data_IF_307868991432
#
_entry.id   IF_307868991432
#
_cell.length_a   1.000
_cell.length_b   1.000
_cell.length_c   1.000
_cell.angle_alpha   90.00
_cell.angle_beta   90.00
_cell.angle_gamma   90.00
#
_symmetry.space_group_name_H-M   'P 1'
#
loop_
_entity.id
_entity.type
_entity.pdbx_description
1 polymer ?
#
# COMPACT_ATOMS: atom_id res chain seq x y z
N UNK A 1 -4.09 23.85 6.27
CA UNK A 1 -2.64 22.79 5.62
C UNK A 1 -2.09 22.87 7.17
N UNK A 2 -1.71 21.36 7.92
CA UNK A 2 -1.17 20.82 8.94
C UNK A 2 0.21 21.85 8.99
N UNK A 3 1.15 22.08 9.74
CA UNK A 3 1.93 22.82 9.85
C UNK A 3 3.35 21.89 9.76
N UNK A 4 4.29 21.77 8.37
CA UNK A 4 5.24 20.98 8.15
C UNK A 4 5.97 20.04 9.02
N UNK A 5 6.99 20.14 10.40
CA UNK A 5 7.03 19.81 11.65
C UNK A 5 6.02 19.22 12.04
N UNK A 6 5.30 19.46 12.04
CA UNK A 6 4.15 18.67 12.99
C UNK A 6 3.51 17.26 11.69
N UNK A 7 3.56 17.22 10.86
CA UNK A 7 3.30 16.34 9.53
C UNK A 7 4.54 15.43 9.91
N UNK A 8 5.59 16.11 10.23
CA UNK A 8 6.94 15.01 10.13
C UNK A 8 7.59 14.51 11.21
N UNK A 9 6.52 14.93 12.68
CA UNK A 9 6.91 14.10 13.87
C UNK A 9 6.23 13.32 14.03
N UNK A 10 4.66 13.53 14.12
CA UNK A 10 3.65 12.95 14.80
C UNK A 10 2.76 11.77 13.61
N UNK A 11 2.71 12.25 12.30
CA UNK A 11 1.58 11.57 10.94
C UNK A 11 2.56 10.75 10.07
N UNK A 12 3.67 10.65 9.95
CA UNK A 12 4.89 10.01 9.65
C UNK A 12 4.71 8.15 9.93
N UNK A 13 4.95 8.04 11.24
CA UNK A 13 5.37 7.16 12.50
C UNK A 13 3.63 6.41 12.29
N UNK A 14 2.59 6.80 11.87
CA UNK A 14 0.90 5.92 12.32
C UNK A 14 0.62 6.22 13.70
N UNK A 15 1.27 7.19 14.61
CA UNK A 15 1.10 7.32 16.15
C UNK A 15 0.64 8.92 16.42
N UNK A 16 -0.05 9.43 15.53
CA UNK A 16 -0.94 10.87 15.81
C UNK A 16 -1.05 10.98 17.32
N UNK A 17 -0.36 10.54 18.24
CA UNK A 17 -1.32 10.88 20.07
C UNK A 17 -1.51 12.10 20.17
N UNK A 18 -1.10 13.22 19.59
CA UNK A 18 -1.63 14.90 20.27
C UNK A 18 -2.27 15.27 18.42
N UNK A 19 -2.47 14.78 17.62
CA UNK A 19 -2.99 14.98 16.97
C UNK A 19 -4.75 15.60 17.18
N UNK A 20 -5.52 16.39 17.32
CA UNK A 20 -6.31 16.65 17.65
C UNK A 20 -7.50 16.26 16.27
N UNK A 21 -7.04 16.24 15.19
CA UNK A 21 -7.93 15.37 14.26
C UNK A 21 -8.10 13.84 14.28
N UNK A 22 -7.22 13.31 14.88
CA UNK A 22 -7.42 11.52 15.31
C UNK A 22 -8.36 11.41 16.15
N UNK A 23 -9.32 10.75 15.81
CA UNK A 23 -10.65 10.66 16.65
C UNK A 23 -9.97 9.64 17.77
N UNK A 24 -10.11 10.21 19.10
CA UNK A 24 -10.28 9.48 20.66
C UNK A 24 -10.53 7.88 20.68
N UNK A 25 -11.94 7.84 20.01
CA UNK A 25 -11.75 6.20 20.23
C UNK A 25 -11.48 5.77 18.79
N UNK A 26 -10.98 4.60 18.73
CA UNK A 26 -10.52 3.91 17.39
C UNK A 26 -10.19 3.05 17.71
N UNK A 27 -10.43 1.62 16.49
CA UNK A 27 -10.32 0.20 16.71
C UNK A 27 -8.15 -0.11 16.93
N UNK A 28 -7.87 0.65 16.01
CA UNK A 28 -6.77 0.85 15.79
C UNK A 28 -6.16 2.20 15.93
N UNK A 29 -4.30 2.18 16.37
CA UNK A 29 -4.02 3.69 16.50
C UNK A 29 -2.99 3.94 15.12
N UNK A 30 -2.47 3.07 14.37
CA UNK A 30 -1.68 2.97 13.09
C UNK A 30 -2.43 1.35 12.60
N UNK A 31 -1.83 1.16 11.18
CA UNK A 31 -2.66 0.02 10.04
C UNK A 31 -0.98 0.19 9.22
N UNK A 32 -0.64 -1.05 9.15
CA UNK A 32 0.86 -1.10 8.11
C UNK A 32 0.54 -2.15 7.01
N UNK A 33 1.26 -2.12 5.92
CA UNK A 33 1.13 -2.38 5.08
C UNK A 33 2.30 -2.75 4.48
N UNK A 34 2.38 -4.04 3.45
CA UNK A 34 3.55 -4.40 3.10
C UNK A 34 2.98 -5.79 2.06
N UNK A 35 4.02 -5.83 1.28
CA UNK A 35 3.94 -6.34 -0.13
C UNK A 35 4.83 -7.51 0.23
N UNK A 36 3.80 -8.81 0.36
CA UNK A 36 4.37 -9.81 1.40
C UNK A 36 4.84 -10.89 -0.08
N UNK A 37 4.41 -11.10 -0.92
CA UNK A 37 4.22 -11.78 -2.52
C UNK A 37 3.74 -11.26 -4.05
N UNK A 38 4.21 -11.13 -5.18
CA UNK A 38 3.97 -10.80 -6.31
C UNK A 38 4.24 -12.36 -7.42
N UNK A 39 2.85 -12.35 -8.16
CA UNK A 39 3.37 -12.48 -9.77
C UNK A 39 2.57 -11.61 -10.97
N UNK A 40 2.73 -12.77 -11.60
CA UNK A 40 1.94 -12.10 -12.88
C UNK A 40 0.39 -11.79 -12.73
N UNK A 41 0.04 -12.55 -12.06
CA UNK A 41 -1.70 -12.64 -12.00
C UNK A 41 -2.44 -12.05 -10.56
N UNK A 42 -0.98 -12.35 -9.16
CA UNK A 42 -1.89 -11.55 -8.07
C UNK A 42 -0.93 -11.06 -7.88
N UNK A 43 -0.80 -10.10 -6.54
CA UNK A 43 -0.40 -9.25 -5.29
C UNK A 43 -0.92 -9.83 -4.02
N UNK A 44 -0.01 -10.00 -3.13
CA UNK A 44 -0.64 -10.74 -1.72
C UNK A 44 -0.16 -9.39 -0.96
N UNK A 45 -0.70 -9.14 -0.38
CA UNK A 45 -0.53 -7.82 0.88
C UNK A 45 -0.39 -8.24 2.45
N UNK A 46 0.47 -8.07 2.94
CA UNK A 46 0.29 -8.60 4.41
C UNK A 46 -0.32 -7.19 5.01
N UNK A 47 -0.96 -7.27 6.35
CA UNK A 47 -1.14 -5.95 7.34
C UNK A 47 -0.95 -6.55 8.24
N UNK A 48 -0.84 -5.46 9.15
CA UNK A 48 -0.98 -5.42 10.38
C UNK A 48 -1.60 -4.34 11.05
N UNK A 49 -2.56 -4.75 12.13
CA UNK A 49 -3.31 -3.55 12.61
C UNK A 49 -2.64 -3.14 14.23
N UNK A 50 -2.09 -2.20 14.71
CA UNK A 50 -1.52 -1.91 15.79
C UNK A 50 -2.96 -1.13 16.65
N UNK A 51 -2.32 -1.17 18.39
CA UNK A 51 -2.88 -0.86 19.56
C UNK A 51 -2.15 -0.85 20.65
N UNK A 52 -1.88 0.46 20.64
CA UNK A 52 -0.52 0.96 21.38
C UNK A 52 0.53 0.28 21.02
N UNK A 53 1.05 0.48 20.13
CA UNK A 53 2.15 0.11 19.87
C UNK A 53 2.79 -1.57 19.49
N UNK A 54 1.44 -2.24 20.04
CA UNK A 54 1.39 -3.74 19.99
C UNK A 54 0.40 -4.14 18.79
N UNK A 55 1.03 -5.37 17.82
CA UNK A 55 0.32 -5.50 16.98
C UNK A 55 -1.01 -6.46 17.87
N UNK A 56 -2.06 -5.84 17.28
CA UNK A 56 -3.74 -6.30 17.76
C UNK A 56 -4.31 -7.28 16.76
N UNK A 57 -4.12 -6.88 15.48
CA UNK A 57 -4.80 -8.26 14.77
C UNK A 57 -3.41 -7.58 13.61
N UNK A 58 -3.39 -9.22 12.27
CA UNK A 58 -2.95 -9.08 11.06
C UNK A 58 -3.44 -9.88 10.14
N UNK A 59 -2.87 -10.16 9.08
CA UNK A 59 -3.41 -11.08 7.96
C UNK A 59 -2.80 -10.50 6.14
N UNK A 60 -3.73 -11.40 6.02
CA UNK A 60 -3.17 -10.65 4.20
C UNK A 60 -4.44 -10.76 3.15
N UNK A 61 -4.19 -9.76 2.49
CA UNK A 61 -5.10 -9.31 1.49
C UNK A 61 -4.68 -9.89 0.52
N UNK A 62 -5.78 -10.23 -0.64
CA UNK A 62 -5.03 -10.70 -2.16
C UNK A 62 -5.76 -9.53 -3.35
N UNK A 63 -4.49 -9.47 -3.78
CA UNK A 63 -5.35 -8.45 -5.35
C UNK A 63 -5.14 -9.00 -6.31
N UNK A 64 -6.43 -9.76 -7.37
CA UNK A 64 -6.06 -10.10 -8.97
C UNK A 64 -5.62 -9.27 -9.73
N UNK A 65 -4.81 -9.18 -10.40
CA UNK A 65 -4.06 -8.27 -11.64
C UNK A 65 -4.55 -8.29 -12.86
N UNK A 66 -5.35 -9.32 -13.15
CA UNK A 66 -6.16 -9.18 -14.33
C UNK A 66 -7.16 -8.58 -14.46
N UNK A 67 -8.00 -8.91 -13.44
CA UNK A 67 -10.16 -8.45 -13.22
C UNK A 67 -9.72 -7.14 -12.45
N UNK A 68 -8.24 -7.08 -11.97
CA UNK A 68 -8.39 -5.47 -10.68
C UNK A 68 -9.27 -5.77 -9.68
N UNK A 69 -9.73 -6.73 -9.41
CA UNK A 69 -10.68 -6.99 -8.20
C UNK A 69 -9.74 -7.88 -6.96
N UNK A 70 -9.95 -7.71 -5.57
CA UNK A 70 -9.77 -8.16 -4.12
C UNK A 70 -10.51 -9.81 -4.75
N UNK A 71 -9.45 -11.06 -4.57
CA UNK A 71 -9.98 -12.13 -4.00
C UNK A 71 -9.92 -12.04 -2.48
N UNK A 72 -9.46 -11.69 -1.74
CA UNK A 72 -9.34 -11.00 -0.29
C UNK A 72 -9.04 -10.00 0.03
N UNK A 73 -10.30 -9.20 0.61
CA UNK A 73 -10.78 -8.03 0.98
C UNK A 73 -10.22 -8.24 2.76
N UNK A 74 -10.47 -6.96 3.34
CA UNK A 74 -10.58 -6.55 4.87
C UNK A 74 -12.04 -6.66 5.44
N UNK A 75 -11.92 -6.98 6.52
CA UNK A 75 -13.93 -6.75 6.81
C UNK A 75 -14.02 -5.06 7.28
N UNK A 76 -13.63 -4.39 7.19
CA UNK A 76 -13.29 -3.37 7.32
C UNK A 76 -12.71 -2.51 6.61
N UNK A 77 -13.99 -1.71 6.00
CA UNK A 77 -13.98 -1.23 4.65
C UNK A 77 -12.84 0.00 5.03
N UNK A 78 -12.79 0.47 5.92
CA UNK A 78 -11.56 1.87 6.06
C UNK A 78 -10.41 1.29 6.11
N UNK A 79 -9.80 -0.16 6.30
CA UNK A 79 -8.71 -0.50 6.28
C UNK A 79 -8.74 -1.00 4.54
N UNK A 80 -9.91 -1.90 4.05
CA UNK A 80 -9.53 -1.99 2.94
C UNK A 80 -9.48 -1.00 2.05
N UNK A 81 -9.76 0.33 2.46
CA UNK A 81 -9.93 1.47 1.25
C UNK A 81 -8.23 2.20 1.63
N UNK A 82 -7.81 1.76 2.82
CA UNK A 82 -5.85 2.15 3.18
C UNK A 82 -5.16 1.40 2.48
N UNK A 83 -5.47 -0.16 2.69
CA UNK A 83 -5.28 -0.94 1.14
C UNK A 83 -5.36 -1.16 -0.13
N UNK A 84 -6.08 -0.60 -0.74
CA UNK A 84 -6.06 0.02 -2.02
C UNK A 84 -5.73 1.38 -2.48
N UNK A 85 -5.48 2.73 -1.63
CA UNK A 85 -4.39 3.50 -1.96
C UNK A 85 -2.91 3.09 -1.87
N UNK A 86 -2.71 2.14 -0.38
CA UNK A 86 -1.22 1.54 -0.72
C UNK A 86 -0.96 0.55 -1.91
N UNK A 87 -1.62 -0.25 -2.50
CA UNK A 87 -1.61 -1.11 -3.65
C UNK A 87 -1.36 -0.02 -5.00
N UNK A 88 -2.50 0.95 -4.99
CA UNK A 88 -2.00 1.85 -6.49
C UNK A 88 -1.27 2.62 -6.25
N UNK A 89 -0.69 3.02 -5.33
CA UNK A 89 1.40 4.13 -5.04
C UNK A 89 1.77 3.32 -5.20
N UNK A 90 2.02 1.98 -4.74
CA UNK A 90 3.11 0.69 -5.27
C UNK A 90 3.04 -0.06 -6.39
N UNK A 91 2.08 0.41 -7.11
CA UNK A 91 1.79 0.11 -8.21
C UNK A 91 2.49 1.13 -9.79
N UNK A 92 1.77 2.01 -8.96
CA UNK A 92 2.59 3.68 -10.06
C UNK A 92 4.21 3.65 -9.50
N UNK A 93 4.78 3.49 -8.57
CA UNK A 93 6.26 3.29 -8.23
C UNK A 93 6.25 2.90 -8.99
N UNK A 94 6.06 0.48 -8.95
CA UNK A 94 6.36 0.01 -10.09
C UNK A 94 6.49 0.52 -11.55
N UNK A 95 5.46 1.08 -11.63
CA UNK A 95 5.99 1.16 -13.39
C UNK A 95 6.96 2.48 -13.85
N UNK A 96 7.00 3.17 -12.54
CA UNK A 96 8.39 3.72 -12.81
C UNK A 96 9.65 3.37 -12.74
N UNK A 97 9.51 2.39 -12.08
CA UNK A 97 11.11 1.69 -11.91
C UNK A 97 11.37 0.81 -12.59
N UNK A 98 10.97 -0.05 -13.92
CA UNK A 98 10.58 -0.56 -14.99
C UNK A 98 11.57 0.16 -16.15
N UNK A 99 12.73 0.42 -16.36
CA UNK A 99 12.99 0.65 -17.51
C UNK A 99 12.59 0.17 -18.82
N UNK A 100 12.06 0.72 -19.80
CA UNK A 100 11.25 0.50 -20.55
C UNK A 100 12.48 -0.56 -21.46
N UNK A 101 12.27 -1.77 -21.39
CA UNK A 101 12.72 -2.76 -22.64
C UNK A 101 12.75 -1.94 -24.35
N UNK A 102 13.54 -1.74 -24.37
CA UNK A 102 13.50 -0.96 -25.94
C UNK A 102 13.27 -1.88 -26.41
N UNK A 103 12.45 -1.97 -27.67
CA UNK A 103 11.92 -3.81 -28.14
C UNK A 103 12.76 -3.70 -29.91
N UNK A 104 13.35 -4.02 -29.77
CA UNK A 104 13.67 -5.31 -30.79
C UNK A 104 15.24 -4.75 -32.13
N UNK A 105 15.75 -5.37 -32.35
CA UNK A 105 16.91 -5.69 -33.42
C UNK A 105 16.05 -6.20 -34.39
N UNK A 106 16.83 -5.59 -35.48
CA UNK A 106 17.49 -6.16 -37.08
C UNK A 106 16.41 -6.47 -37.72
N UNK A 107 16.10 -5.99 -39.32
CA UNK A 107 16.81 -6.55 -40.39
C UNK A 107 16.59 -5.75 -42.09
N UNK A 108 17.90 -5.77 -42.57
CA UNK A 108 17.60 -5.73 -44.12
C UNK A 108 17.87 -4.13 -44.17
N UNK A 109 18.79 -4.00 -45.30
CA UNK A 109 19.27 -4.54 -46.59
C UNK A 109 20.34 -3.90 -46.90
N UNK A 110 21.34 -4.65 -47.84
CA UNK A 110 22.54 -4.63 -48.23
C UNK A 110 22.34 -3.65 -49.47
N UNK A 111 23.85 -2.92 -50.01
CA UNK A 111 24.44 -2.40 -51.20
C UNK A 111 25.21 -2.05 -50.69
#
# INVERSE_FOLDING_TARGET
MPEAERLQEECSLGYASRCPRLPVERLWDAVRFAVSSENASRVCLAYVCEKNHLPAEHGKLEFLLQDRTWARSHTDLRVQRMAECFLDSWLERKRSSTPAESQNENLHEQS
#
